data_IF_487613786869
#
_entry.id   IF_487613786869
#
_cell.length_a   1.000
_cell.length_b   1.000
_cell.length_c   1.000
_cell.angle_alpha   90.00
_cell.angle_beta   90.00
_cell.angle_gamma   90.00
#
_symmetry.space_group_name_H-M   'P 1'
#
loop_
_entity.id
_entity.type
_entity.pdbx_description
1 polymer ?
#
# COMPACT_ATOMS: atom_id res chain seq x y z
N UNK A 1 -23.46 -44.39 14.72
CA UNK A 1 -23.75 -43.15 15.58
C UNK A 1 -22.97 -42.25 16.43
N UNK A 2 -22.43 -43.50 17.37
CA UNK A 2 -21.96 -42.98 18.43
C UNK A 2 -20.28 -42.81 17.69
N UNK A 3 -19.77 -43.37 17.21
CA UNK A 3 -18.21 -43.30 16.70
C UNK A 3 -18.31 -41.96 15.95
N UNK A 4 -19.26 -41.59 15.12
CA UNK A 4 -18.81 -40.18 14.25
C UNK A 4 -19.15 -39.33 15.52
N UNK A 5 -20.02 -39.29 16.39
CA UNK A 5 -20.09 -38.60 17.38
C UNK A 5 -19.11 -38.12 18.44
N UNK A 6 -17.95 -38.89 18.73
CA UNK A 6 -16.34 -39.17 19.54
C UNK A 6 -15.48 -38.30 18.50
N UNK A 7 -15.69 -38.59 17.52
CA UNK A 7 -14.68 -37.91 16.14
C UNK A 7 -14.89 -36.54 16.02
N UNK A 8 -16.34 -36.17 16.72
CA UNK A 8 -16.75 -34.64 16.63
C UNK A 8 -16.05 -34.08 17.72
N UNK A 9 -16.44 -34.71 19.29
CA UNK A 9 -16.00 -34.35 20.49
C UNK A 9 -14.30 -34.31 20.60
N UNK A 10 -13.38 -34.96 19.56
CA UNK A 10 -12.06 -34.93 20.26
C UNK A 10 -11.53 -33.73 19.76
N UNK A 11 -10.85 -33.52 20.70
CA UNK A 11 -9.85 -32.18 20.61
C UNK A 11 -8.99 -31.44 19.47
N UNK A 12 -9.22 -30.40 18.10
CA UNK A 12 -8.46 -30.49 17.12
C UNK A 12 -9.13 -31.15 16.10
N UNK A 13 -10.46 -32.02 15.99
CA UNK A 13 -10.66 -32.42 15.14
C UNK A 13 -11.85 -31.19 14.44
N UNK A 14 -12.73 -31.15 14.79
CA UNK A 14 -13.87 -30.16 14.74
C UNK A 14 -13.88 -28.73 14.97
N UNK A 15 -13.33 -28.60 16.51
CA UNK A 15 -13.07 -27.06 17.16
C UNK A 15 -11.70 -27.09 17.51
N UNK A 16 -10.98 -26.18 18.15
CA UNK A 16 -10.16 -26.21 19.22
C UNK A 16 -10.08 -24.80 19.90
N UNK A 17 -9.47 -24.98 21.40
CA UNK A 17 -9.32 -23.84 21.77
C UNK A 17 -9.20 -22.72 20.86
N UNK A 18 -9.58 -21.61 20.78
CA UNK A 18 -9.10 -20.46 20.10
C UNK A 18 -7.82 -20.16 20.51
N UNK A 19 -6.92 -19.70 19.82
CA UNK A 19 -5.46 -19.40 19.46
C UNK A 19 -5.60 -17.72 20.08
N UNK A 20 -5.22 -17.33 20.90
CA UNK A 20 -5.16 -15.59 20.92
C UNK A 20 -4.24 -15.35 21.38
N UNK A 21 -3.51 -14.63 20.49
CA UNK A 21 -2.12 -13.67 19.89
C UNK A 21 -2.61 -12.28 19.72
N UNK A 22 -1.93 -11.45 20.77
CA UNK A 22 -1.88 -9.95 20.73
C UNK A 22 -1.29 -9.60 19.44
N UNK A 23 -1.53 -8.85 18.45
CA UNK A 23 -0.94 -8.27 17.42
C UNK A 23 0.20 -7.93 17.87
N UNK A 24 1.38 -7.97 17.53
CA UNK A 24 2.39 -7.04 17.66
C UNK A 24 2.09 -5.73 17.73
N UNK A 25 2.60 -4.77 18.43
CA UNK A 25 2.98 -3.30 18.28
C UNK A 25 3.79 -3.04 17.63
N UNK A 26 4.19 -2.72 16.35
CA UNK A 26 5.07 -2.37 15.40
C UNK A 26 5.84 -1.29 15.95
N UNK A 27 7.05 -1.00 15.89
CA UNK A 27 7.90 -0.02 16.37
C UNK A 27 7.39 1.21 15.55
N UNK A 28 7.30 2.14 16.02
CA UNK A 28 7.69 3.68 15.02
C UNK A 28 8.74 4.40 15.36
N UNK A 29 8.88 4.37 13.97
CA UNK A 29 10.10 4.92 13.48
C UNK A 29 10.24 6.71 13.63
N UNK A 30 11.19 7.33 12.94
CA UNK A 30 11.46 8.89 12.99
C UNK A 30 10.24 9.45 12.42
N UNK A 31 9.61 10.80 12.78
CA UNK A 31 9.04 11.52 11.97
C UNK A 31 9.66 12.01 10.42
N UNK A 32 8.92 12.25 9.07
CA UNK A 32 9.03 12.14 7.66
C UNK A 32 10.22 13.13 7.88
N UNK A 33 10.23 14.25 8.75
CA UNK A 33 10.77 15.57 8.26
C UNK A 33 12.68 14.95 8.99
N UNK A 34 12.34 14.02 9.64
CA UNK A 34 13.86 13.29 9.77
C UNK A 34 14.70 12.47 8.96
N UNK A 35 14.07 11.56 8.33
CA UNK A 35 14.13 10.81 7.25
C UNK A 35 15.29 11.06 6.35
N UNK A 36 16.09 10.04 5.97
CA UNK A 36 17.15 10.38 4.88
C UNK A 36 16.52 10.53 3.49
N UNK A 37 15.73 11.78 3.11
CA UNK A 37 14.61 11.98 1.80
C UNK A 37 15.02 13.32 1.20
N UNK A 38 14.36 13.38 0.12
CA UNK A 38 14.70 14.75 -0.45
C UNK A 38 13.45 15.50 0.22
N UNK A 39 14.51 16.85 0.54
CA UNK A 39 13.48 17.59 1.75
C UNK A 39 12.00 17.89 0.88
N UNK A 40 11.65 18.00 -0.32
CA UNK A 40 10.35 18.28 -0.60
C UNK A 40 9.47 16.57 -0.75
N UNK A 41 9.84 15.59 -0.80
CA UNK A 41 9.51 14.38 -0.17
C UNK A 41 8.90 14.62 1.06
N UNK A 42 9.76 14.53 1.86
CA UNK A 42 9.43 14.91 3.47
C UNK A 42 8.26 15.38 3.78
N UNK A 43 8.48 16.84 3.35
CA UNK A 43 7.37 18.01 3.62
C UNK A 43 6.25 17.31 3.14
N UNK A 44 6.01 16.85 2.10
CA UNK A 44 4.96 16.16 1.33
C UNK A 44 4.29 14.81 1.98
N UNK A 45 4.99 14.29 2.81
CA UNK A 45 4.39 13.64 3.56
C UNK A 45 3.79 13.47 4.73
N UNK A 46 4.71 14.39 5.44
CA UNK A 46 4.29 15.29 6.43
C UNK A 46 2.94 16.22 6.28
N UNK A 47 2.75 16.69 5.44
CA UNK A 47 1.62 17.37 4.94
C UNK A 47 0.49 16.77 4.91
N UNK A 48 0.66 15.25 4.09
CA UNK A 48 -0.49 14.19 3.79
C UNK A 48 -0.82 13.77 5.29
N UNK A 49 -0.09 13.08 6.08
CA UNK A 49 -0.16 12.59 7.27
C UNK A 49 -0.71 13.89 8.66
N UNK A 50 -0.73 15.22 7.87
CA UNK A 50 -1.54 16.01 8.91
C UNK A 50 -2.80 16.17 8.25
N UNK A 51 -3.11 15.80 6.87
CA UNK A 51 -4.56 15.55 6.42
C UNK A 51 -5.46 14.44 7.19
N UNK A 52 -4.50 13.85 7.65
CA UNK A 52 -5.42 12.63 8.00
C UNK A 52 -5.89 11.72 6.75
N UNK A 53 -5.08 11.84 5.25
CA UNK A 53 -5.44 11.18 4.27
C UNK A 53 -5.25 9.67 4.44
N UNK A 54 -4.66 8.71 5.72
CA UNK A 54 -4.56 7.94 5.27
C UNK A 54 -2.89 7.29 5.55
N UNK A 55 -1.96 8.34 6.11
CA UNK A 55 -0.37 8.14 6.29
C UNK A 55 -1.06 8.74 7.98
N UNK A 56 0.08 7.42 8.90
CA UNK A 56 -0.04 8.45 9.89
C UNK A 56 1.23 9.29 10.19
N UNK A 57 1.23 10.36 11.39
CA UNK A 57 2.04 11.37 11.72
C UNK A 57 3.61 10.82 11.64
N UNK A 58 3.88 9.63 12.07
CA UNK A 58 5.02 8.72 11.91
C UNK A 58 5.21 7.13 11.61
N UNK A 59 6.00 7.08 10.42
CA UNK A 59 5.80 5.70 9.60
C UNK A 59 6.66 4.36 10.74
N UNK A 60 6.37 3.24 10.82
CA UNK A 60 6.81 2.23 11.43
C UNK A 60 8.38 1.65 11.13
N UNK A 61 9.32 1.62 11.78
CA UNK A 61 10.70 1.28 11.76
C UNK A 61 10.71 0.67 10.21
N UNK A 62 10.15 0.17 9.47
CA UNK A 62 10.26 -1.09 8.38
C UNK A 62 9.74 -0.23 7.22
N UNK A 63 9.22 0.76 7.18
CA UNK A 63 8.07 1.53 6.46
C UNK A 63 9.11 2.75 6.34
N UNK A 64 9.72 3.23 7.01
CA UNK A 64 10.70 4.21 7.56
C UNK A 64 12.03 4.00 6.43
N UNK A 65 12.49 2.60 6.76
CA UNK A 65 13.72 1.79 6.02
C UNK A 65 13.17 1.50 4.94
N UNK A 66 12.10 1.28 4.51
CA UNK A 66 12.17 1.13 2.99
C UNK A 66 11.66 2.31 2.33
N UNK A 67 11.33 3.21 2.76
CA UNK A 67 11.30 4.06 2.13
C UNK A 67 12.88 5.04 1.96
N UNK A 68 13.66 5.38 2.48
CA UNK A 68 14.88 5.51 2.76
C UNK A 68 15.64 5.10 1.68
N UNK A 69 15.30 3.27 1.68
CA UNK A 69 16.40 2.39 0.67
C UNK A 69 15.71 2.71 -0.81
N UNK A 70 14.56 2.78 -1.14
CA UNK A 70 13.92 3.23 -2.48
C UNK A 70 14.41 4.16 -2.82
N UNK A 71 14.06 5.39 -2.05
CA UNK A 71 15.26 6.65 -2.11
C UNK A 71 16.51 7.09 -2.99
N UNK A 72 17.07 6.04 -2.09
CA UNK A 72 18.76 5.83 -2.05
C UNK A 72 19.02 4.75 -3.61
N UNK A 73 18.01 4.69 -4.15
CA UNK A 73 17.68 4.13 -5.19
C UNK A 73 18.44 2.36 -5.15
N UNK A 74 17.41 1.50 -4.01
CA UNK A 74 17.24 0.07 -3.74
C UNK A 74 16.04 -0.63 -4.88
N UNK A 75 16.38 -1.42 -4.76
CA UNK A 75 15.08 -2.51 -5.27
C UNK A 75 14.65 -2.73 -4.08
N UNK A 76 13.47 -3.46 -3.51
CA UNK A 76 13.05 -3.38 -2.16
C UNK A 76 11.89 -5.32 -1.98
N UNK A 77 12.22 -5.95 -1.26
CA UNK A 77 11.79 -7.15 -0.48
C UNK A 77 11.08 -6.23 0.65
N UNK A 78 10.09 -7.05 1.22
CA UNK A 78 9.76 -6.12 2.49
C UNK A 78 8.78 -6.93 3.22
N UNK A 79 9.50 -8.26 4.22
CA UNK A 79 9.36 -8.96 5.09
C UNK A 79 8.48 -8.76 5.91
N UNK A 80 6.98 -8.95 6.53
CA UNK A 80 6.84 -8.45 7.63
C UNK A 80 5.92 -9.43 7.75
N UNK A 81 5.24 -9.19 9.24
CA UNK A 81 3.53 -9.96 9.64
C UNK A 81 2.64 -9.39 9.08
N UNK A 82 1.25 -10.08 9.17
CA UNK A 82 0.33 -9.65 8.81
C UNK A 82 -0.06 -8.32 9.26
N UNK A 83 -1.15 -7.29 9.03
CA UNK A 83 -1.51 -6.42 9.40
C UNK A 83 -0.32 -5.32 9.94
N UNK A 84 1.01 -5.07 9.29
CA UNK A 84 1.91 -4.11 9.83
C UNK A 84 1.95 -3.04 9.14
N UNK A 85 1.09 -2.58 7.82
CA UNK A 85 0.98 -1.50 7.38
C UNK A 85 2.43 -2.30 5.93
N UNK A 86 2.64 -3.08 5.32
CA UNK A 86 3.19 -3.46 4.37
C UNK A 86 2.53 -2.34 3.09
N UNK A 87 1.58 -1.58 3.48
CA UNK A 87 0.83 -1.09 2.39
C UNK A 87 1.95 -0.31 2.08
N UNK A 88 1.49 0.86 2.83
CA UNK A 88 2.69 2.34 3.53
C UNK A 88 3.86 1.94 2.93
N UNK A 89 4.44 0.82 3.16
CA UNK A 89 6.20 0.36 2.18
C UNK A 89 6.23 0.66 0.84
N UNK A 90 5.12 0.36 0.08
CA UNK A 90 4.72 0.71 -1.46
C UNK A 90 3.77 1.51 -1.96
N UNK A 91 3.32 2.11 -1.00
CA UNK A 91 2.44 3.55 -1.12
C UNK A 91 3.03 4.75 -1.18
N UNK A 92 4.14 4.65 -0.02
CA UNK A 92 4.73 6.09 0.27
C UNK A 92 5.86 6.47 -0.85
N UNK A 93 6.78 4.90 -1.24
CA UNK A 93 7.48 5.13 -2.58
C UNK A 93 6.95 5.90 -3.70
N UNK A 94 5.68 5.17 -4.34
CA UNK A 94 5.04 5.82 -5.34
C UNK A 94 4.70 6.83 -5.41
N UNK A 95 3.87 7.30 -4.18
CA UNK A 95 3.82 9.00 -4.09
C UNK A 95 4.58 10.07 -4.08
N UNK A 96 6.08 9.65 -3.27
CA UNK A 96 7.21 10.55 -3.73
C UNK A 96 7.70 10.55 -5.06
N UNK A 97 7.52 9.20 -5.60
CA UNK A 97 8.26 9.14 -7.13
C UNK A 97 7.02 10.31 -7.97
N UNK A 98 5.91 10.52 -7.56
CA UNK A 98 5.31 11.32 -8.52
C UNK A 98 5.54 12.74 -8.25
N UNK A 99 6.08 13.02 -6.57
CA UNK A 99 6.37 14.47 -6.52
C UNK A 99 7.66 14.88 -7.02
N UNK A 100 8.89 13.80 -6.89
CA UNK A 100 9.92 13.71 -7.68
C UNK A 100 9.70 13.98 -9.03
N UNK A 101 9.14 13.31 -9.46
CA UNK A 101 8.80 13.61 -11.49
C UNK A 101 7.84 14.82 -11.77
N UNK A 102 6.91 15.76 -10.65
CA UNK A 102 6.67 16.89 -10.70
C UNK A 102 7.78 17.72 -10.82
N UNK A 103 8.72 17.71 -9.58
CA UNK A 103 9.39 18.58 -9.54
C UNK A 103 11.09 18.77 -10.61
N UNK A 104 11.11 17.48 -10.65
CA UNK A 104 12.63 17.23 -11.70
C UNK A 104 12.31 17.17 -13.37
N UNK A 105 10.86 16.74 -13.24
CA UNK A 105 10.72 16.16 -14.57
C UNK A 105 9.89 16.57 -14.96
N UNK A 106 9.59 18.38 -14.80
CA UNK A 106 7.78 18.79 -15.37
C UNK A 106 7.65 18.14 -16.54
N UNK A 107 8.09 17.90 -17.89
CA UNK A 107 7.59 17.76 -18.75
C UNK A 107 7.15 16.27 -19.27
N UNK A 108 8.00 15.25 -18.57
CA UNK A 108 7.15 14.06 -18.39
C UNK A 108 6.14 14.02 -17.58
N UNK A 109 5.61 14.61 -16.36
CA UNK A 109 4.85 14.65 -15.03
C UNK A 109 3.80 15.02 -16.18
N UNK A 110 3.37 16.40 -17.39
CA UNK A 110 2.65 16.16 -17.81
C UNK A 110 2.27 15.45 -18.93
N UNK A 111 2.78 14.18 -19.04
CA UNK A 111 2.16 13.70 -20.21
C UNK A 111 1.31 12.26 -19.74
N UNK A 112 0.77 11.90 -20.50
CA UNK A 112 -0.30 10.63 -20.11
C UNK A 112 0.57 9.53 -19.82
N UNK A 113 0.35 8.48 -19.11
CA UNK A 113 1.18 7.84 -19.16
C UNK A 113 1.38 6.49 -17.66
N UNK A 114 1.31 5.09 -17.19
CA UNK A 114 1.27 4.93 -16.46
C UNK A 114 2.66 4.89 -15.58
N UNK A 115 2.71 4.97 -14.17
CA UNK A 115 3.69 5.33 -13.23
C UNK A 115 4.31 4.43 -12.32
N UNK A 116 2.38 3.40 -11.90
CA UNK A 116 3.01 2.22 -10.66
C UNK A 116 1.68 1.29 -11.58
N UNK A 117 2.27 0.47 -11.19
CA UNK A 117 1.17 -1.40 -11.49
C UNK A 117 1.51 -1.81 -10.32
N UNK A 118 0.22 -2.04 -9.42
CA UNK A 118 0.21 -2.73 -8.19
C UNK A 118 -0.25 -4.16 -8.84
N UNK A 119 0.40 -5.14 -8.26
CA UNK A 119 0.19 -6.40 -8.26
C UNK A 119 -0.58 -7.31 -7.61
N UNK A 120 -2.29 -7.85 -7.28
CA UNK A 120 -2.51 -8.72 -6.66
C UNK A 120 -2.82 -9.89 -6.98
N UNK A 121 -2.62 -11.24 -6.29
CA UNK A 121 -2.92 -12.01 -7.02
C UNK A 121 -4.39 -12.72 -6.92
N UNK A 122 -5.35 -11.61 -5.70
CA UNK A 122 -6.78 -12.00 -5.98
C UNK A 122 -7.44 -10.96 -6.22
N UNK A 123 -8.61 -10.47 -6.46
CA UNK A 123 -9.76 -9.94 -7.00
C UNK A 123 -10.15 -9.27 -5.82
N UNK A 124 -9.98 -10.25 -5.07
CA UNK A 124 -10.71 -9.53 -2.80
C UNK A 124 -9.55 -8.35 -2.57
N UNK A 125 -8.30 -8.80 -2.75
CA UNK A 125 -7.09 -7.98 -2.44
C UNK A 125 -7.12 -6.38 -3.00
N UNK A 126 -7.20 -7.03 -4.47
CA UNK A 126 -7.09 -5.68 -5.49
C UNK A 126 -8.51 -4.50 -5.09
N UNK A 127 -9.63 -5.31 -4.67
CA UNK A 127 -10.86 -4.55 -4.20
C UNK A 127 -10.64 -3.58 -2.80
N UNK A 128 -9.76 -4.11 -1.74
CA UNK A 128 -9.49 -3.80 -0.62
C UNK A 128 -8.43 -2.42 -1.02
N UNK A 129 -7.24 -2.87 -1.57
CA UNK A 129 -6.63 -1.89 -1.65
C UNK A 129 -6.64 -0.90 -2.40
N UNK A 130 -7.57 -0.87 -3.35
CA UNK A 130 -8.77 0.18 -4.16
C UNK A 130 -9.37 1.35 -3.66
N UNK A 131 -9.96 0.91 -1.97
CA UNK A 131 -10.73 1.39 -1.05
C UNK A 131 -9.68 1.86 -0.41
N UNK A 132 -8.25 1.43 0.18
CA UNK A 132 -7.04 2.68 0.62
C UNK A 132 -6.93 3.59 -0.29
N UNK A 133 -6.71 2.91 -1.62
CA UNK A 133 -6.03 4.61 -3.13
C UNK A 133 -6.87 5.50 -2.94
N UNK A 134 -8.25 5.16 -2.94
CA UNK A 134 -9.91 6.38 -2.77
C UNK A 134 -9.69 7.00 -1.81
N UNK A 135 -9.16 6.34 -0.34
CA UNK A 135 -8.66 7.35 0.35
C UNK A 135 -8.07 8.63 0.49
N UNK A 136 -6.84 8.03 -0.44
CA UNK A 136 -5.72 9.01 -0.40
C UNK A 136 -6.11 10.17 -1.49
N UNK A 137 -6.40 9.17 -2.55
CA UNK A 137 -6.61 10.33 -3.74
C UNK A 137 -7.98 10.49 -4.39
N UNK A 138 -8.88 10.61 -3.26
CA UNK A 138 -10.55 10.62 -3.44
C UNK A 138 -10.37 11.70 -2.65
N UNK A 139 -9.79 12.04 -1.53
CA UNK A 139 -9.83 13.36 -0.56
C UNK A 139 -9.37 14.61 -1.09
N UNK A 140 -9.64 15.81 -1.19
CA UNK A 140 -9.26 16.65 -2.10
C UNK A 140 -8.15 17.25 -1.72
N UNK A 141 -7.98 17.14 -0.48
CA UNK A 141 -6.51 17.72 0.39
C UNK A 141 -5.64 17.11 0.10
N UNK A 142 -5.71 15.82 -0.16
CA UNK A 142 -4.46 14.94 -0.10
C UNK A 142 -4.50 14.94 -1.63
N UNK A 143 -5.52 14.47 -2.55
CA UNK A 143 -5.24 14.95 -3.90
C UNK A 143 -4.56 16.38 -4.73
N UNK A 144 -4.81 17.25 -3.86
CA UNK A 144 -3.78 18.93 -4.12
C UNK A 144 -2.52 18.55 -3.66
N UNK A 145 -2.52 17.49 -2.64
CA UNK A 145 -0.83 17.70 -1.93
C UNK A 145 -0.32 16.51 -2.59
N UNK A 146 -0.73 15.78 -3.56
CA UNK A 146 0.30 14.80 -4.11
C UNK A 146 -0.10 14.65 -5.81
N UNK A 147 -0.92 16.08 -6.10
CA UNK A 147 -0.52 16.39 -7.98
C UNK A 147 -0.17 17.81 -7.62
N UNK A 148 0.49 18.42 -6.63
CA UNK A 148 1.30 19.64 -6.71
C UNK A 148 2.63 19.84 -7.76
N UNK A 149 2.44 21.16 -8.45
CA UNK A 149 3.57 20.92 -9.63
C UNK A 149 2.61 20.04 -10.79
N UNK A 150 2.15 19.29 -10.85
CA UNK A 150 1.59 18.70 -11.64
C UNK A 150 0.07 19.16 -13.09
N UNK A 151 0.33 19.34 -13.58
CA UNK A 151 -0.87 19.83 -15.08
C UNK A 151 -2.10 19.33 -15.26
N UNK A 152 -1.93 17.91 -14.74
CA UNK A 152 -3.03 16.64 -14.22
C UNK A 152 -3.06 16.18 -13.02
N UNK A 153 -4.21 15.54 -12.67
CA UNK A 153 -4.11 14.74 -11.95
C UNK A 153 -3.90 13.94 -11.35
N UNK A 154 -3.61 12.80 -10.57
CA UNK A 154 -2.89 11.62 -10.34
C UNK A 154 -4.23 10.86 -10.67
N UNK A 155 -4.22 9.83 -11.94
CA UNK A 155 -5.20 9.00 -11.87
C UNK A 155 -4.76 7.68 -11.35
N UNK A 156 -5.57 6.73 -10.93
CA UNK A 156 -5.49 5.52 -10.50
C UNK A 156 -7.08 4.51 -10.96
N UNK A 157 -6.72 3.52 -11.35
CA UNK A 157 -7.62 2.56 -11.67
C UNK A 157 -7.22 0.91 -11.30
N UNK A 158 -8.45 0.41 -11.30
CA UNK A 158 -8.35 -1.37 -11.21
C UNK A 158 -8.32 -2.30 -12.33
N UNK A 159 -7.77 -2.95 -12.96
CA UNK A 159 -8.69 -4.22 -13.84
C UNK A 159 -8.58 -5.41 -13.39
N UNK A 160 -9.52 -5.92 -12.87
CA UNK A 160 -9.78 -7.68 -12.61
C UNK A 160 -10.39 -8.22 -13.54
N UNK A 161 -9.67 -8.35 -14.54
CA UNK A 161 -10.04 -9.43 -15.95
C UNK A 161 -10.58 -10.37 -15.60
N UNK A 162 -11.80 -10.89 -16.53
CA UNK A 162 -11.45 -12.58 -16.47
C UNK A 162 -10.61 -13.26 -17.33
N UNK A 163 -9.99 -13.73 -16.75
CA UNK A 163 -9.14 -15.25 -17.27
C UNK A 163 -9.69 -15.95 -18.29
N UNK A 164 -9.80 -16.25 -19.50
CA UNK A 164 -10.34 -16.91 -19.88
C UNK A 164 -10.72 -18.54 -19.73
N UNK A 165 -11.27 -19.41 -19.22
CA UNK A 165 -11.20 -20.64 -18.65
C UNK A 165 -10.49 -21.33 -19.75
N UNK A 166 -9.07 -22.15 -19.51
CA UNK A 166 -8.87 -22.95 -20.44
C UNK A 166 -10.02 -24.03 -21.16
N UNK A 167 -10.16 -24.14 -22.30
CA UNK A 167 -11.25 -24.59 -23.14
C UNK A 167 -11.32 -24.27 -24.47
N UNK A 168 -11.85 -25.36 -25.43
CA UNK A 168 -12.05 -24.82 -26.77
C UNK A 168 -13.09 -23.24 -27.21
N UNK A 169 -12.23 -22.61 -27.94
CA UNK A 169 -12.55 -21.15 -28.02
C UNK A 169 -13.62 -21.55 -29.25
N UNK A 170 -14.85 -21.45 -29.10
CA UNK A 170 -15.75 -21.04 -30.44
C UNK A 170 -15.02 -20.41 -31.82
N UNK A 171 -15.47 -21.26 -33.08
CA UNK A 171 -14.56 -20.20 -33.98
C UNK A 171 -15.39 -18.67 -34.11
#
# INVERSE_FOLDING_TARGET
ILERRLLLQEDGAVAQAPFVESTPVYELGAPYDQLDLPPALARMLAELAAAKAGLFPRPYVHQAQALERYFAGSDLIVATGTGSGKTESFLMPIIGQLTQEALDRPATAALPGCRALLLYPMNALVNDQLGRVRRLFGDEVASAIVSAGRNRPVRFGSYTGRSPYPGLRSA
#
